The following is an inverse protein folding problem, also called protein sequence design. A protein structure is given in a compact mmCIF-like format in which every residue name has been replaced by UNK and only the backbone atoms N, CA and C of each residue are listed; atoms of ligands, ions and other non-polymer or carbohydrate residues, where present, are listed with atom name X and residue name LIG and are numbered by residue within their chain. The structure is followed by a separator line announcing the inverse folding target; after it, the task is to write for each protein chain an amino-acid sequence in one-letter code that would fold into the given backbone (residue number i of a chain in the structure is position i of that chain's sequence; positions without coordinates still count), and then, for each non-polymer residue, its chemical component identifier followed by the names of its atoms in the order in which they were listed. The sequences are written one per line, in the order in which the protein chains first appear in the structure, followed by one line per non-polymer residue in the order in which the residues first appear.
data_IF_521602051954
#
_entry.id   IF_521602051954
#
_cell.length_a   1.000
_cell.length_b   1.000
_cell.length_c   1.000
_cell.angle_alpha   90.00
_cell.angle_beta   90.00
_cell.angle_gamma   90.00
#
_symmetry.space_group_name_H-M   'P 1'
#
loop_
_entity.id
_entity.type
_entity.pdbx_description
1 polymer ?
#
# COMPACT_ATOMS: atom_id res chain seq x y z
N UNK A 1 43.82 7.01 -24.83
CA UNK A 1 42.77 7.06 -24.82
C UNK A 1 41.58 6.34 -24.22
N UNK A 2 41.36 5.10 -24.94
CA UNK A 2 40.98 3.86 -25.21
C UNK A 2 40.58 3.56 -23.35
N UNK A 3 41.89 3.08 -22.81
CA UNK A 3 42.11 2.53 -21.63
C UNK A 3 41.87 3.61 -20.34
N UNK A 4 42.13 5.09 -20.46
CA UNK A 4 41.43 6.09 -19.40
C UNK A 4 39.90 6.52 -19.62
N UNK A 5 39.37 5.45 -20.68
CA UNK A 5 37.81 6.06 -20.58
C UNK A 5 37.29 4.23 -19.98
N UNK A 6 38.07 3.34 -20.29
CA UNK A 6 37.93 1.80 -19.54
C UNK A 6 37.43 2.25 -17.91
N UNK A 7 39.37 2.87 -17.82
CA UNK A 7 38.75 2.97 -16.19
C UNK A 7 38.11 3.86 -15.44
N UNK A 8 37.76 4.89 -15.93
CA UNK A 8 36.52 5.83 -15.94
C UNK A 8 35.20 5.18 -15.92
N UNK A 9 34.67 4.32 -17.06
CA UNK A 9 33.59 3.60 -17.04
C UNK A 9 33.83 2.38 -15.84
N UNK A 10 35.01 1.77 -15.38
CA UNK A 10 34.80 0.49 -14.51
C UNK A 10 34.39 1.97 -13.02
N UNK A 11 34.90 2.99 -12.85
CA UNK A 11 35.17 3.73 -11.35
C UNK A 11 33.47 4.06 -11.32
N UNK A 12 32.82 4.24 -12.35
CA UNK A 12 31.62 4.73 -12.42
C UNK A 12 30.40 3.34 -12.12
N UNK A 13 30.60 2.62 -12.48
CA UNK A 13 30.01 1.30 -12.43
C UNK A 13 30.17 0.68 -10.92
N UNK A 14 31.34 1.00 -10.68
CA UNK A 14 32.20 0.53 -9.16
C UNK A 14 31.11 1.71 -7.82
N UNK A 15 31.53 2.88 -8.21
CA UNK A 15 30.20 3.93 -7.75
C UNK A 15 28.92 3.82 -7.74
N UNK A 16 28.39 3.35 -8.99
CA UNK A 16 27.30 3.38 -9.10
C UNK A 16 26.56 1.94 -7.70
N UNK A 17 27.51 1.02 -7.98
CA UNK A 17 27.29 -0.33 -7.38
C UNK A 17 27.06 -0.19 -5.97
N UNK A 18 28.23 0.17 -5.29
CA UNK A 18 29.23 0.37 -4.02
C UNK A 18 29.11 1.81 -3.17
N UNK A 19 29.47 2.65 -3.80
CA UNK A 19 29.77 3.97 -3.40
C UNK A 19 28.15 4.69 -3.24
N UNK A 20 27.47 4.14 -4.09
CA UNK A 20 26.39 5.24 -4.40
C UNK A 20 25.38 4.92 -2.80
N UNK A 21 25.38 3.07 -2.78
CA UNK A 21 24.24 2.64 -1.94
C UNK A 21 25.13 2.67 -0.49
N UNK A 22 26.63 2.71 -0.25
CA UNK A 22 27.35 3.16 1.34
C UNK A 22 26.79 4.69 1.41
N UNK A 23 27.11 5.31 0.54
CA UNK A 23 26.70 6.76 0.74
C UNK A 23 25.54 6.83 1.29
N UNK A 24 24.26 6.33 0.50
CA UNK A 24 22.88 6.69 1.67
C UNK A 24 22.71 5.66 2.35
N UNK A 25 23.58 5.00 3.00
CA UNK A 25 23.83 4.32 3.88
C UNK A 25 24.34 5.15 4.92
N UNK A 26 25.40 5.68 4.87
CA UNK A 26 25.76 6.38 6.17
C UNK A 26 24.97 7.76 6.62
N UNK A 27 24.19 8.53 5.07
CA UNK A 27 23.77 9.76 5.18
C UNK A 27 22.28 9.40 5.88
N UNK A 28 21.59 8.27 6.01
CA UNK A 28 20.59 7.74 6.30
C UNK A 28 21.01 6.92 8.11
N UNK A 29 21.92 6.93 8.49
CA UNK A 29 22.38 6.66 9.67
C UNK A 29 22.73 7.82 10.58
N UNK A 30 23.09 8.86 9.93
CA UNK A 30 23.95 10.12 10.17
C UNK A 30 22.08 11.25 10.07
N UNK A 31 21.12 10.72 9.63
CA UNK A 31 19.77 11.59 10.40
C UNK A 31 18.69 10.62 10.83
N UNK A 32 19.08 11.28 12.06
CA UNK A 32 18.45 11.45 13.18
C UNK A 32 16.55 11.46 12.66
N UNK A 33 15.65 10.85 12.74
CA UNK A 33 14.49 11.15 12.80
C UNK A 33 14.06 11.86 14.23
N UNK A 34 13.29 13.00 14.18
CA UNK A 34 12.91 12.96 14.96
C UNK A 34 11.64 12.34 15.88
N UNK A 35 11.34 12.19 16.67
CA UNK A 35 10.18 11.60 16.95
C UNK A 35 9.08 12.24 16.82
N UNK A 36 8.22 11.71 15.81
CA UNK A 36 6.92 12.11 15.74
C UNK A 36 5.89 12.32 16.19
N UNK A 37 5.39 13.57 16.76
CA UNK A 37 4.24 14.02 17.56
C UNK A 37 2.87 13.02 18.04
N UNK A 38 2.47 12.45 19.00
CA UNK A 38 1.40 11.99 18.85
C UNK A 38 0.13 12.77 18.49
N UNK A 39 -0.12 12.15 17.67
CA UNK A 39 -1.45 12.87 16.71
C UNK A 39 -2.81 11.82 16.82
N UNK A 40 -3.44 12.28 17.13
CA UNK A 40 -4.80 11.43 16.77
C UNK A 40 -4.88 10.91 15.78
N UNK A 41 -5.66 9.47 15.64
CA UNK A 41 -5.48 9.03 14.21
C UNK A 41 -6.29 9.34 13.57
N UNK A 42 -6.14 9.97 12.51
CA UNK A 42 -6.79 10.52 10.99
C UNK A 42 -7.75 9.03 10.47
N UNK A 43 -8.85 9.85 9.78
CA UNK A 43 -9.65 9.01 8.82
C UNK A 43 -9.00 8.44 8.12
N UNK A 44 -9.00 7.43 7.62
CA UNK A 44 -8.65 6.15 6.45
C UNK A 44 -9.25 5.66 5.95
N UNK A 45 -8.83 6.11 4.29
CA UNK A 45 -9.68 5.26 3.19
C UNK A 45 -8.88 3.98 2.80
N UNK A 46 -9.32 2.78 2.99
CA UNK A 46 -8.03 1.43 2.19
C UNK A 46 -9.43 0.90 1.13
N UNK A 47 -8.48 1.36 0.42
CA UNK A 47 -8.83 1.06 -0.93
C UNK A 47 -7.94 -0.41 -1.71
N UNK A 48 -8.82 -1.39 -2.01
CA UNK A 48 -8.27 -2.51 -2.30
C UNK A 48 -8.99 -2.83 -4.03
N UNK A 49 -7.80 -3.01 -4.54
CA UNK A 49 -8.01 -3.17 -5.90
C UNK A 49 -8.14 -4.86 -6.22
N UNK A 50 -9.10 -4.91 -6.86
CA UNK A 50 -9.83 -6.54 -6.96
C UNK A 50 -9.88 -6.77 -8.69
N UNK A 51 -9.61 -8.01 -9.16
CA UNK A 51 -10.11 -8.28 -10.45
C UNK A 51 -9.90 -9.63 -10.52
N UNK A 52 -10.61 -10.95 -10.65
CA UNK A 52 -10.94 -12.08 -10.42
C UNK A 52 -9.66 -12.68 -9.15
N UNK A 53 -10.28 -12.09 -8.00
CA UNK A 53 -9.38 -12.78 -6.72
C UNK A 53 -10.43 -13.47 -5.41
N UNK A 54 -10.92 -14.18 -6.34
CA UNK A 54 -12.27 -15.17 -5.86
C UNK A 54 -11.89 -15.99 -4.28
N UNK A 55 -10.64 -16.63 -4.80
CA UNK A 55 -9.78 -17.19 -3.96
C UNK A 55 -9.01 -16.39 -2.46
N UNK A 56 -9.05 -15.29 -2.50
CA UNK A 56 -8.05 -14.34 -2.05
C UNK A 56 -9.17 -13.41 -1.40
N UNK A 57 -10.02 -12.83 -1.84
CA UNK A 57 -10.36 -11.62 -1.42
C UNK A 57 -11.24 -12.12 -0.31
N UNK A 58 -11.70 -13.32 0.65
CA UNK A 58 -12.50 -13.07 1.88
C UNK A 58 -11.40 -12.96 3.05
N UNK A 59 -10.00 -13.45 2.50
CA UNK A 59 -8.86 -13.80 3.53
C UNK A 59 -8.65 -12.22 3.34
N UNK A 60 -8.24 -11.56 2.17
CA UNK A 60 -8.04 -10.15 2.64
C UNK A 60 -8.90 -8.79 3.11
N UNK A 61 -10.54 -9.17 3.12
CA UNK A 61 -11.53 -8.71 4.09
C UNK A 61 -11.41 -8.95 5.47
N UNK A 62 -11.05 -10.68 5.66
CA UNK A 62 -11.28 -10.24 7.68
C UNK A 62 -9.90 -10.20 7.98
N UNK A 63 -8.65 -9.75 6.67
CA UNK A 63 -7.60 -9.22 7.80
C UNK A 63 -7.68 -7.81 7.33
N UNK A 64 -8.03 -7.15 6.80
CA UNK A 64 -8.60 -5.48 6.75
C UNK A 64 -9.55 -5.21 7.82
N UNK A 65 -10.35 -5.84 8.62
CA UNK A 65 -11.15 -6.37 9.71
C UNK A 65 -10.45 -6.22 10.64
N UNK A 66 -9.23 -6.87 10.66
CA UNK A 66 -8.92 -7.04 11.84
C UNK A 66 -7.79 -6.42 12.03
N UNK A 67 -7.53 -5.37 11.53
CA UNK A 67 -6.42 -4.16 11.64
C UNK A 67 -6.79 -3.23 12.70
N UNK A 68 -5.54 -3.05 13.85
CA UNK A 68 -5.54 -2.34 14.81
C UNK A 68 -5.82 -0.97 14.27
N UNK A 69 -7.00 -0.73 14.32
CA UNK A 69 -6.87 0.85 14.13
C UNK A 69 -8.71 1.13 14.31
N UNK A 70 -8.83 2.23 14.69
CA UNK A 70 -10.44 2.44 15.58
C UNK A 70 -11.35 2.16 13.89
N UNK A 71 -12.32 1.20 14.23
CA UNK A 71 -13.49 1.24 13.47
C UNK A 71 -13.95 1.90 12.85
N UNK A 72 -14.76 3.17 13.42
CA UNK A 72 -14.90 4.24 13.19
C UNK A 72 -14.05 5.34 12.23
N UNK A 73 -12.37 5.47 12.13
CA UNK A 73 -12.02 5.56 11.80
C UNK A 73 -11.41 5.06 10.25
N UNK A 74 -11.71 3.91 9.55
CA UNK A 74 -11.17 3.02 9.26
C UNK A 74 -12.30 3.16 8.08
N UNK A 75 -12.52 3.90 6.72
CA UNK A 75 -13.46 3.21 5.56
C UNK A 75 -12.32 1.68 5.10
N UNK A 76 -13.54 1.11 4.48
CA UNK A 76 -12.58 0.05 4.00
C UNK A 76 -13.62 -0.14 2.12
N UNK A 77 -12.83 0.23 0.94
CA UNK A 77 -13.38 0.28 -0.17
C UNK A 77 -12.72 -0.72 -1.51
N UNK A 78 -13.37 -2.06 -1.85
CA UNK A 78 -13.38 -2.56 -2.53
C UNK A 78 -13.65 -2.11 -4.15
N UNK A 79 -12.17 -2.06 -5.10
CA UNK A 79 -12.30 -1.34 -6.39
C UNK A 79 -12.50 -2.95 -7.31
N UNK A 80 -13.85 -2.76 -7.50
CA UNK A 80 -13.82 -4.34 -8.27
C UNK A 80 -14.55 -4.02 -9.82
N UNK A 81 -13.02 -4.28 -10.93
CA UNK A 81 -13.18 -4.12 -12.17
C UNK A 81 -13.15 -5.20 -13.31
N UNK A 82 -14.63 -5.25 -13.51
CA UNK A 82 -15.23 -6.17 -14.19
C UNK A 82 -14.74 -7.70 -14.07
N UNK A 83 -14.68 -8.01 -12.57
CA UNK A 83 -14.54 -9.35 -12.39
C UNK A 83 -15.45 -10.21 -13.06
N UNK A 84 -15.53 -11.59 -13.19
CA UNK A 84 -16.16 -12.54 -14.16
C UNK A 84 -16.66 -13.66 -13.03
N UNK A 85 -15.82 -13.96 -12.27
CA UNK A 85 -15.90 -14.55 -10.81
C UNK A 85 -16.30 -14.47 -9.65
N UNK A 86 -16.26 -15.21 -8.67
CA UNK A 86 -17.29 -14.79 -7.37
C UNK A 86 -16.88 -13.76 -6.89
N UNK A 87 -15.76 -12.80 -7.25
CA UNK A 87 -15.17 -11.80 -6.27
C UNK A 87 -15.93 -10.97 -5.73
N UNK A 88 -17.08 -10.03 -6.62
CA UNK A 88 -18.33 -9.28 -6.23
C UNK A 88 -19.29 -10.12 -5.46
N UNK A 89 -19.31 -10.95 -5.59
CA UNK A 89 -20.17 -11.61 -4.79
C UNK A 89 -19.88 -11.89 -2.63
N UNK A 90 -18.84 -12.55 -3.16
CA UNK A 90 -18.03 -12.61 -1.81
C UNK A 90 -17.94 -11.44 -1.28
N UNK A 91 -17.23 -10.46 -1.87
CA UNK A 91 -17.49 -8.71 -1.32
C UNK A 91 -18.72 -8.44 -0.52
N UNK A 92 -19.68 -8.56 -1.77
CA UNK A 92 -21.13 -8.08 -1.10
C UNK A 92 -21.56 -8.58 0.42
N UNK A 93 -20.73 -10.13 0.65
CA UNK A 93 -21.08 -10.89 1.74
C UNK A 93 -20.32 -10.03 3.15
N UNK A 94 -20.08 -9.37 3.02
CA UNK A 94 -19.18 -8.16 3.62
C UNK A 94 -19.67 -6.73 4.07
N UNK A 95 -20.66 -6.65 3.26
CA UNK A 95 -21.50 -5.16 3.50
C UNK A 95 -21.59 -5.12 4.75
N UNK A 96 -22.51 -6.10 5.44
CA UNK A 96 -23.04 -5.72 6.76
C UNK A 96 -21.69 -5.48 7.78
N UNK A 97 -20.37 -6.01 7.53
CA UNK A 97 -19.24 -5.22 8.27
C UNK A 97 -18.80 -3.55 7.78
N UNK A 98 -19.44 -2.95 6.79
CA UNK A 98 -19.45 -1.86 6.60
C UNK A 98 -18.37 -2.11 5.50
N UNK A 99 -17.59 -3.02 4.74
CA UNK A 99 -17.26 -2.91 3.35
C UNK A 99 -18.01 -2.15 2.15
N UNK A 100 -17.45 -1.25 1.78
CA UNK A 100 -17.82 -1.20 0.53
C UNK A 100 -17.35 -1.89 -0.73
N UNK A 101 -18.28 -2.22 -1.79
CA UNK A 101 -18.13 -2.39 -2.80
C UNK A 101 -18.29 -1.55 -3.89
N UNK A 102 -17.43 -1.38 -4.50
CA UNK A 102 -17.26 -0.18 -5.96
C UNK A 102 -17.02 -1.14 -7.11
N UNK A 103 -17.59 -1.50 -7.68
CA UNK A 103 -17.69 -2.49 -8.76
C UNK A 103 -18.73 -2.02 -10.23
N UNK A 104 -18.43 -2.06 -10.87
CA UNK A 104 -18.78 -2.21 -12.58
C UNK A 104 -18.24 -3.68 -13.38
N UNK A 105 -19.74 -3.85 -14.18
CA UNK A 105 -19.19 -5.46 -15.21
C UNK A 105 -18.63 -5.01 -16.19
N UNK A 106 -17.76 -3.72 -16.50
CA UNK A 106 -17.26 -3.70 -17.45
C UNK A 106 -15.95 -3.49 -17.15
N UNK A 107 -14.61 -4.07 -17.65
CA UNK A 107 -13.57 -4.23 -17.47
C UNK A 107 -12.65 -2.77 -17.97
N UNK A 108 -12.25 -1.66 -16.71
CA UNK A 108 -11.68 -0.69 -17.51
C UNK A 108 -10.12 -0.23 -17.15
N UNK A 109 -9.53 -1.06 -16.71
CA UNK A 109 -8.42 -1.22 -16.13
C UNK A 109 -8.50 -0.68 -14.77
N UNK A 110 -7.31 -1.12 -13.74
CA UNK A 110 -6.92 -0.79 -12.44
C UNK A 110 -6.80 0.44 -11.88
N UNK A 111 -6.36 1.29 -12.93
CA UNK A 111 -6.19 2.77 -12.60
C UNK A 111 -7.32 3.49 -12.77
N UNK A 112 -8.43 2.86 -13.61
CA UNK A 112 -9.85 3.68 -13.55
C UNK A 112 -10.85 3.01 -12.31
N UNK A 113 -10.50 1.70 -12.10
CA UNK A 113 -11.18 1.57 -10.57
C UNK A 113 -10.62 1.83 -9.21
N UNK A 114 -9.56 2.46 -9.44
CA UNK A 114 -8.97 3.08 -7.89
C UNK A 114 -9.13 4.36 -8.21
N UNK A 115 -9.87 5.36 -9.16
CA UNK A 115 -9.66 6.73 -9.15
C UNK A 115 -11.67 6.73 -9.22
N UNK A 116 -12.44 5.75 -9.46
CA UNK A 116 -13.56 5.66 -8.98
C UNK A 116 -13.77 5.27 -7.64
N UNK A 117 -12.99 4.49 -7.11
CA UNK A 117 -13.37 4.32 -5.24
C UNK A 117 -12.52 5.21 -5.13
N UNK A 118 -11.81 6.33 -5.39
CA UNK A 118 -11.39 7.48 -4.94
C UNK A 118 -12.17 8.73 -4.75
N UNK A 119 -13.39 8.81 -5.70
CA UNK A 119 -14.39 9.66 -5.70
C UNK A 119 -15.48 9.57 -4.51
N UNK A 120 -15.48 8.21 -4.19
CA UNK A 120 -16.50 7.72 -2.74
C UNK A 120 -15.26 7.66 -1.22
N UNK A 121 -14.01 7.87 -1.49
CA UNK A 121 -13.34 7.56 -0.61
C UNK A 121 -13.23 9.21 0.47
N UNK A 122 -13.62 9.10 2.07
CA UNK A 122 -14.05 10.07 3.16
C UNK A 122 -12.86 10.00 3.78
N UNK A 123 -11.69 9.44 3.46
CA UNK A 123 -10.41 9.73 4.38
C UNK A 123 -9.91 10.50 4.40
N UNK A 124 -9.17 11.34 5.01
CA UNK A 124 -7.77 12.17 4.81
C UNK A 124 -6.86 11.74 4.17
N UNK A 125 -6.83 10.54 4.80
CA UNK A 125 -5.73 9.78 4.04
C UNK A 125 -6.26 8.33 3.31
N UNK A 126 -5.43 8.34 2.05
CA UNK A 126 -5.89 7.22 1.43
C UNK A 126 -5.14 6.00 1.30
N UNK A 127 -5.09 4.71 1.66
CA UNK A 127 -4.04 3.33 1.63
C UNK A 127 -4.49 2.60 0.12
N UNK A 128 -3.31 2.45 -0.70
CA UNK A 128 -4.03 1.56 -1.53
C UNK A 128 -3.42 -0.11 -1.33
N UNK A 129 -4.28 -1.06 -1.79
CA UNK A 129 -4.19 -2.58 -1.33
C UNK A 129 -3.77 -3.08 -2.67
N UNK A 130 -3.45 -3.93 -2.95
CA UNK A 130 -4.31 -5.04 -3.64
C UNK A 130 -4.76 -6.48 -3.01
N UNK A 131 -5.75 -6.86 -3.55
CA UNK A 131 -6.17 -8.07 -3.04
C UNK A 131 -5.01 -9.29 -2.47
N UNK A 132 -4.12 -9.68 -3.14
CA UNK A 132 -3.30 -10.34 -2.70
C UNK A 132 -2.42 -9.96 -1.52
N UNK A 133 -2.44 -9.14 -1.12
CA UNK A 133 -1.58 -9.02 0.28
C UNK A 133 -2.49 -8.61 0.98
N UNK A 134 -1.36 -9.38 2.39
CA UNK A 134 -1.79 -9.59 4.17
C UNK A 134 -1.15 -8.24 4.64
N UNK A 135 -1.64 -7.61 5.40
CA UNK A 135 -1.03 -6.80 6.29
C UNK A 135 -0.94 -7.34 7.77
N UNK A 136 0.39 -6.82 8.39
CA UNK A 136 -0.05 -6.79 9.98
C UNK A 136 -0.58 -5.84 10.22
N UNK A 137 -1.19 -5.65 11.85
CA UNK A 137 -2.03 -6.05 12.30
C UNK A 137 -2.25 -3.96 12.88
N UNK A 138 -0.58 -3.78 12.80
CA UNK A 138 -0.44 -2.04 13.27
C UNK A 138 0.00 -1.22 11.68
N UNK A 139 0.18 -2.34 10.90
CA UNK A 139 0.31 -1.27 9.95
C UNK A 139 -0.18 0.27 9.25
N UNK A 140 -1.44 0.19 9.77
CA UNK A 140 -2.16 1.48 9.60
C UNK A 140 -1.80 2.68 10.19
N UNK A 141 -1.30 2.08 11.29
CA UNK A 141 -0.58 2.98 12.51
C UNK A 141 0.95 3.71 11.74
N UNK A 142 1.27 2.31 11.88
CA UNK A 142 2.56 2.58 11.01
C UNK A 142 2.72 3.51 9.63
N UNK A 143 1.63 3.53 8.46
CA UNK A 143 1.80 3.89 7.68
C UNK A 143 0.68 5.75 7.57
N UNK A 144 0.52 5.91 8.81
CA UNK A 144 -0.18 7.06 8.83
C UNK A 144 0.85 7.79 9.98
N UNK A 145 1.57 7.25 10.60
CA UNK A 145 2.25 8.25 11.92
C UNK A 145 3.14 9.35 10.95
N UNK A 146 4.26 9.03 9.57
CA UNK A 146 4.85 10.30 9.32
C UNK A 146 3.85 11.31 8.88
N UNK A 147 2.73 11.28 8.15
CA UNK A 147 1.94 12.43 7.87
C UNK A 147 1.64 13.18 9.43
N UNK A 148 1.84 13.27 10.52
CA UNK A 148 2.02 14.35 11.97
C UNK A 148 3.11 14.94 11.00
N UNK A 149 4.09 14.58 10.22
CA UNK A 149 5.10 15.82 10.09
C UNK A 149 3.82 16.39 8.14
N UNK A 150 4.02 18.13 8.47
CA UNK A 150 2.68 18.14 7.11
C UNK A 150 3.57 18.18 5.65
N UNK A 151 4.99 17.89 6.00
CA UNK A 151 6.14 18.03 4.18
C UNK A 151 6.02 16.36 3.86
N UNK A 152 5.34 15.53 4.79
CA UNK A 152 5.47 13.99 4.30
C UNK A 152 3.55 13.83 3.80
N UNK A 153 4.11 13.83 1.79
CA UNK A 153 2.87 14.14 1.36
C UNK A 153 2.54 12.53 0.65
N UNK A 154 3.13 11.18 1.23
CA UNK A 154 3.03 10.04 0.46
C UNK A 154 3.78 9.19 1.92
N UNK A 155 3.86 7.93 2.06
CA UNK A 155 4.09 6.57 3.16
C UNK A 155 4.08 5.34 2.06
N UNK A 156 5.32 4.22 2.17
CA UNK A 156 5.01 3.03 1.84
C UNK A 156 5.72 2.52 2.48
N UNK A 157 4.52 0.80 2.89
CA UNK A 157 5.48 0.20 3.68
C UNK A 157 6.56 -0.94 2.53
N UNK A 158 7.13 -1.80 3.09
CA UNK A 158 7.67 -2.74 2.77
C UNK A 158 7.24 -3.82 2.59
N UNK A 159 7.22 -4.79 1.34
CA UNK A 159 6.52 -6.08 1.20
C UNK A 159 7.77 -7.07 1.17
N UNK A 160 7.11 -8.47 2.87
CA UNK A 160 8.09 -9.31 2.38
C UNK A 160 6.64 -10.26 1.96
N UNK A 161 7.83 -11.09 1.28
CA UNK A 161 7.68 -12.49 0.87
C UNK A 161 7.50 -13.50 2.05
N UNK A 162 6.77 -13.98 2.15
CA UNK A 162 6.02 -15.40 3.61
C UNK A 162 6.46 -16.37 2.16
N UNK A 163 7.40 -17.25 2.36
CA UNK A 163 7.03 -18.64 1.54
C UNK A 163 5.73 -19.38 2.57
N UNK A 164 4.28 -19.85 1.79
CA UNK A 164 3.74 -20.32 2.04
C UNK A 164 4.37 -21.54 2.72
N UNK A 165 3.71 -22.22 3.74
CA UNK A 165 4.05 -23.87 3.87
C UNK A 165 3.07 -24.35 3.02
N UNK A 166 3.80 -24.93 1.92
CA UNK A 166 2.98 -26.02 1.21
C UNK A 166 2.47 -27.14 1.67
#
# INVERSE_FOLDING_TARGET
MIGALFVFFLGFVAYAYLGYPLALFALTRLKRSAPLPSAPPPFVTLIIAAYNEEAVIAAKLNNALALDYPREKLQIIVAADGSDDRTAEIVQTFAQHGVILNYIPLRQGKMMALMRAMSVAEGEIVLFSDANNLYDADVVQQLVRPFADPKVGATTGAKSITRGHG
#
